data_IF_427496895801
#
_entry.id   IF_427496895801
#
_cell.length_a   1.000
_cell.length_b   1.000
_cell.length_c   1.000
_cell.angle_alpha   90.00
_cell.angle_beta   90.00
_cell.angle_gamma   90.00
#
_symmetry.space_group_name_H-M   'P 1'
#
loop_
_entity.id
_entity.type
_entity.pdbx_description
1 polymer ?
#
# COMPACT_ATOMS: atom_id res chain seq x y z
N UNK A 1 37.42 -8.55 30.58
CA UNK A 1 36.68 -8.05 29.84
C UNK A 1 35.04 -8.09 31.09
N UNK A 2 34.67 -6.75 31.88
CA UNK A 2 33.75 -6.66 32.36
C UNK A 2 32.38 -6.20 31.46
N UNK A 3 32.14 -7.03 30.77
CA UNK A 3 30.41 -7.13 30.28
C UNK A 3 30.19 -5.94 30.95
N UNK A 4 29.18 -4.68 30.35
CA UNK A 4 28.31 -3.75 30.73
C UNK A 4 26.81 -3.95 30.76
N UNK A 5 26.05 -4.26 32.16
CA UNK A 5 24.98 -4.09 31.70
C UNK A 5 23.87 -4.00 30.82
N UNK A 6 24.44 -2.77 30.40
CA UNK A 6 23.67 -3.25 28.44
C UNK A 6 24.01 -4.21 27.79
N UNK A 7 25.12 -4.60 27.96
CA UNK A 7 25.27 -5.87 26.87
C UNK A 7 24.21 -7.11 27.13
N UNK A 8 24.58 -7.41 28.74
CA UNK A 8 23.93 -8.08 29.16
C UNK A 8 22.38 -8.02 29.30
N UNK A 9 21.91 -7.12 29.07
CA UNK A 9 20.42 -6.71 28.92
C UNK A 9 19.89 -6.79 27.41
N UNK A 10 21.37 -6.67 26.51
CA UNK A 10 20.07 -6.83 24.77
C UNK A 10 20.50 -8.55 24.68
N UNK A 11 21.89 -9.04 25.11
CA UNK A 11 22.01 -10.74 24.74
C UNK A 11 20.45 -11.04 25.58
N UNK A 12 20.25 -10.53 26.66
CA UNK A 12 18.79 -11.16 27.65
C UNK A 12 17.57 -11.23 26.75
N UNK A 13 17.24 -9.93 26.65
CA UNK A 13 16.16 -9.09 25.52
C UNK A 13 15.84 -10.17 24.60
N UNK A 14 17.30 -10.36 23.42
CA UNK A 14 17.53 -10.69 22.14
C UNK A 14 17.16 -12.06 22.53
N UNK A 15 17.66 -13.44 23.66
CA UNK A 15 17.20 -14.32 23.90
C UNK A 15 16.14 -14.70 23.88
N UNK A 16 15.57 -14.57 25.01
CA UNK A 16 14.19 -14.46 25.38
C UNK A 16 13.49 -14.22 24.28
N UNK A 17 13.20 -13.34 23.48
CA UNK A 17 12.90 -13.01 22.09
C UNK A 17 12.57 -14.22 21.20
N UNK A 18 14.08 -14.94 21.03
CA UNK A 18 14.49 -15.86 19.82
C UNK A 18 13.54 -17.03 20.67
N UNK A 19 13.86 -17.12 21.93
CA UNK A 19 13.30 -18.49 22.50
C UNK A 19 11.71 -18.43 22.40
N UNK A 20 11.34 -17.25 22.43
CA UNK A 20 9.65 -17.12 22.29
C UNK A 20 9.05 -17.56 21.11
N UNK A 21 9.54 -16.82 20.03
CA UNK A 21 9.42 -17.03 18.64
C UNK A 21 9.80 -18.28 18.13
N UNK A 22 10.76 -19.07 18.99
CA UNK A 22 11.26 -20.49 18.67
C UNK A 22 10.05 -21.64 18.98
N UNK A 23 9.79 -21.66 20.26
CA UNK A 23 8.45 -22.16 21.05
C UNK A 23 7.43 -21.98 20.70
N UNK A 24 6.78 -20.81 19.79
CA UNK A 24 5.87 -20.95 19.30
C UNK A 24 5.43 -21.24 18.21
N UNK A 25 6.47 -21.35 16.92
CA UNK A 25 6.31 -21.95 16.19
C UNK A 25 6.90 -23.53 15.88
N UNK A 26 7.59 -23.95 16.83
CA UNK A 26 7.31 -25.66 17.45
C UNK A 26 6.42 -26.02 18.20
N UNK A 27 5.70 -24.90 19.04
CA UNK A 27 4.29 -26.08 19.96
C UNK A 27 3.73 -25.45 19.37
N UNK A 28 2.52 -26.79 19.21
CA UNK A 28 1.10 -26.35 19.36
C UNK A 28 0.62 -25.47 19.73
N UNK A 29 -0.57 -24.72 19.38
CA UNK A 29 -1.26 -23.43 19.88
C UNK A 29 -1.58 -24.01 21.41
N UNK A 30 -2.57 -25.46 21.28
CA UNK A 30 -2.85 -26.10 22.98
C UNK A 30 -1.90 -26.67 23.13
N UNK A 31 -1.89 -26.77 24.49
CA UNK A 31 -1.35 -28.01 25.39
C UNK A 31 -2.05 -27.76 26.68
N UNK A 32 -3.13 -28.73 26.59
CA UNK A 32 -4.15 -28.98 27.19
C UNK A 32 -4.78 -27.95 27.53
N UNK A 33 -5.39 -27.57 28.55
CA UNK A 33 -5.83 -26.07 28.65
C UNK A 33 -4.99 -24.52 28.28
N UNK A 34 -4.11 -24.87 28.70
CA UNK A 34 -3.01 -23.75 28.24
C UNK A 34 -2.66 -23.47 26.53
N UNK A 35 -3.29 -22.57 25.96
CA UNK A 35 -3.17 -21.55 24.70
C UNK A 35 -1.98 -20.94 24.50
N UNK A 36 -0.74 -21.59 23.93
CA UNK A 36 0.59 -21.40 23.71
C UNK A 36 0.37 -20.53 22.43
N UNK A 37 0.87 -18.54 22.73
CA UNK A 37 0.55 -17.35 21.67
C UNK A 37 -0.50 -16.83 21.75
N UNK A 38 -1.09 -17.14 23.17
CA UNK A 38 -2.68 -16.12 23.30
C UNK A 38 -1.98 -14.58 23.68
N UNK A 39 -0.68 -14.30 23.62
CA UNK A 39 0.27 -12.97 23.58
C UNK A 39 1.23 -12.67 22.62
N UNK A 40 0.68 -13.51 21.30
CA UNK A 40 1.47 -13.36 20.01
C UNK A 40 1.45 -11.83 19.24
N UNK A 41 0.34 -11.51 19.47
CA UNK A 41 0.00 -10.22 18.80
C UNK A 41 0.46 -9.35 19.96
N UNK A 42 0.55 -9.11 21.05
CA UNK A 42 1.08 -7.84 22.08
C UNK A 42 2.49 -7.92 21.68
N UNK A 43 3.02 -9.52 22.06
CA UNK A 43 4.93 -9.33 21.88
C UNK A 43 5.16 -9.10 20.13
N UNK A 44 4.74 -9.09 18.91
CA UNK A 44 4.98 -9.29 17.86
C UNK A 44 4.83 -7.59 17.69
N UNK A 45 3.33 -6.72 17.99
CA UNK A 45 3.34 -5.21 18.08
C UNK A 45 4.59 -4.82 18.75
N UNK A 46 4.78 -5.02 20.08
CA UNK A 46 6.55 -4.81 20.98
C UNK A 46 7.82 -4.82 19.85
N UNK A 47 7.57 -5.44 19.19
CA UNK A 47 9.17 -6.01 18.77
C UNK A 47 8.98 -5.36 17.18
N UNK A 48 7.44 -4.57 16.35
CA UNK A 48 7.56 -4.07 15.71
C UNK A 48 7.53 -2.33 16.06
N UNK A 49 6.94 -2.17 16.96
CA UNK A 49 7.35 -0.77 17.83
C UNK A 49 9.13 -0.47 18.02
N UNK A 50 9.59 -1.53 18.63
CA UNK A 50 11.43 -1.18 18.54
C UNK A 50 11.67 -1.02 17.41
N UNK A 51 11.08 -2.02 16.59
CA UNK A 51 11.75 -1.76 14.89
C UNK A 51 11.32 -0.22 14.64
N UNK A 52 10.17 0.31 14.49
CA UNK A 52 9.97 1.42 13.62
C UNK A 52 10.57 2.69 15.00
N UNK A 53 10.93 2.31 15.98
CA UNK A 53 11.66 3.37 17.05
C UNK A 53 13.15 3.57 16.46
N UNK A 54 14.08 2.22 15.90
CA UNK A 54 15.16 1.85 15.60
C UNK A 54 15.20 3.06 14.28
N UNK A 55 14.17 2.44 13.33
CA UNK A 55 14.11 3.70 12.11
C UNK A 55 14.83 4.72 12.54
N UNK A 56 13.73 5.43 13.29
CA UNK A 56 13.51 7.12 13.49
C UNK A 56 14.89 7.23 13.99
N UNK A 57 15.73 6.44 15.35
CA UNK A 57 17.34 6.83 15.94
C UNK A 57 18.45 6.67 14.36
N UNK A 58 18.03 5.71 13.70
CA UNK A 58 18.98 5.39 12.46
C UNK A 58 18.63 6.62 11.54
N UNK A 59 17.91 7.19 11.05
CA UNK A 59 17.69 9.38 10.57
C UNK A 59 17.99 9.70 11.44
N UNK A 60 18.17 10.33 12.98
CA UNK A 60 18.77 10.69 13.50
C UNK A 60 20.44 10.73 13.79
N UNK A 61 20.75 9.82 13.74
CA UNK A 61 22.37 8.90 13.17
C UNK A 61 22.92 9.74 12.04
N UNK A 62 22.13 9.44 11.00
CA UNK A 62 22.71 9.65 9.76
C UNK A 62 22.77 11.48 9.59
N UNK A 63 21.24 12.40 10.01
CA UNK A 63 21.66 13.20 10.29
C UNK A 63 22.44 13.54 11.08
N UNK A 64 22.84 13.50 12.07
CA UNK A 64 23.98 13.94 13.30
C UNK A 64 25.19 13.85 12.59
N UNK A 65 25.78 12.15 12.41
CA UNK A 65 26.97 12.05 11.45
C UNK A 65 27.34 13.02 10.26
N UNK A 66 26.30 13.01 9.25
CA UNK A 66 26.71 13.92 8.43
C UNK A 66 26.74 15.05 8.26
N UNK A 67 25.66 15.92 8.99
CA UNK A 67 25.60 16.67 9.88
C UNK A 67 26.82 17.50 10.24
N UNK A 68 27.49 16.87 11.12
CA UNK A 68 28.99 16.99 11.78
C UNK A 68 30.06 16.89 10.83
N UNK A 69 29.86 16.25 10.22
CA UNK A 69 31.15 15.69 9.13
C UNK A 69 30.92 17.29 7.82
N UNK A 70 29.55 18.28 7.89
CA UNK A 70 29.32 18.88 7.05
C UNK A 70 30.04 20.21 7.55
N UNK A 71 29.44 20.72 8.91
CA UNK A 71 29.56 21.62 9.81
C UNK A 71 31.15 21.45 10.31
N UNK A 72 31.69 20.64 10.53
CA UNK A 72 33.25 20.26 10.92
C UNK A 72 34.37 19.63 9.75
N UNK A 73 33.59 20.00 8.30
CA UNK A 73 34.50 20.36 6.87
C UNK A 73 35.20 18.78 6.97
N UNK A 74 34.71 18.12 7.45
CA UNK A 74 35.51 16.67 7.32
C UNK A 74 35.92 15.79 5.94
N UNK A 75 37.09 14.98 5.57
CA UNK A 75 36.85 15.07 4.14
C UNK A 75 35.48 13.54 3.72
N UNK A 76 35.44 13.87 2.30
CA UNK A 76 34.29 13.64 2.06
C UNK A 76 33.07 14.68 2.32
N UNK A 77 32.93 15.73 2.74
CA UNK A 77 31.99 16.77 3.02
C UNK A 77 30.59 17.14 1.94
N UNK A 78 30.94 16.47 0.56
CA UNK A 78 30.58 16.48 -0.38
C UNK A 78 29.34 15.38 -0.27
N UNK A 79 29.78 14.22 -0.44
CA UNK A 79 28.90 12.77 0.23
C UNK A 79 28.12 13.17 0.94
N UNK A 80 28.41 13.83 2.30
CA UNK A 80 27.80 13.90 3.16
C UNK A 80 26.26 14.84 2.68
N UNK A 81 26.64 15.58 2.20
CA UNK A 81 25.97 16.68 1.67
C UNK A 81 24.88 15.94 0.93
N UNK A 82 25.02 15.54 -0.41
CA UNK A 82 24.41 14.50 -1.14
C UNK A 82 23.85 14.10 -0.32
N UNK A 83 24.12 13.03 0.40
CA UNK A 83 23.10 11.94 1.11
C UNK A 83 22.30 12.69 2.10
N UNK A 84 22.21 14.10 2.83
CA UNK A 84 21.59 14.31 3.33
C UNK A 84 20.63 15.14 2.83
N UNK A 85 20.89 15.96 1.57
CA UNK A 85 19.71 16.57 0.36
C UNK A 85 18.75 15.28 0.16
N UNK A 86 19.73 14.08 -0.32
CA UNK A 86 18.65 12.82 -0.88
C UNK A 86 18.00 12.90 -0.21
N UNK A 87 17.96 12.13 1.15
CA UNK A 87 17.17 11.96 2.28
C UNK A 87 16.21 12.76 2.58
N UNK A 88 16.71 14.35 2.49
CA UNK A 88 15.47 15.36 2.98
C UNK A 88 14.27 15.38 1.48
N UNK A 89 14.81 15.53 0.32
CA UNK A 89 14.24 15.46 -1.23
C UNK A 89 13.37 14.18 -0.89
N UNK A 90 13.94 13.04 -0.70
CA UNK A 90 12.81 11.94 -0.43
C UNK A 90 11.99 11.64 0.39
N UNK A 91 11.99 12.33 1.49
CA UNK A 91 11.21 12.49 2.87
C UNK A 91 9.78 13.75 2.46
N UNK A 92 10.26 14.60 1.82
CA UNK A 92 9.64 15.77 1.06
C UNK A 92 8.51 15.30 0.16
N UNK A 93 9.03 14.81 -0.76
CA UNK A 93 8.40 14.16 -1.87
C UNK A 93 7.63 13.47 -1.52
N UNK A 94 7.80 12.15 -1.36
CA UNK A 94 7.25 11.18 -0.63
C UNK A 94 6.10 11.19 0.71
N UNK A 95 6.61 12.02 1.85
CA UNK A 95 5.69 12.75 2.60
C UNK A 95 4.67 13.94 1.89
N UNK A 96 5.00 14.53 1.13
CA UNK A 96 4.30 15.69 0.49
C UNK A 96 3.22 14.91 -0.67
N UNK A 97 3.19 13.99 -1.30
CA UNK A 97 2.87 12.89 -1.82
C UNK A 97 1.98 12.20 -0.91
N UNK A 98 2.24 11.28 -0.10
CA UNK A 98 1.19 11.12 1.01
C UNK A 98 0.15 11.81 1.80
N UNK A 99 0.50 12.89 1.92
CA UNK A 99 -0.41 14.06 3.25
C UNK A 99 -1.33 14.50 2.24
N UNK A 100 -0.86 15.03 0.85
CA UNK A 100 -1.83 16.03 0.03
C UNK A 100 -2.78 14.72 -1.14
N UNK A 101 -2.41 13.28 -1.38
CA UNK A 101 -2.94 12.43 -1.52
C UNK A 101 -4.01 11.80 -0.50
N UNK A 102 -4.17 11.82 0.52
CA UNK A 102 -4.79 11.14 1.66
C UNK A 102 -6.07 12.52 1.79
N UNK A 103 -5.81 14.03 1.71
CA UNK A 103 -6.71 14.83 2.05
C UNK A 103 -7.59 14.61 0.43
N UNK A 104 -6.95 14.49 -0.63
CA UNK A 104 -8.03 14.47 -2.54
C UNK A 104 -8.29 13.15 -2.49
N UNK A 105 -8.16 12.03 -1.81
CA UNK A 105 -8.34 10.89 -2.44
C UNK A 105 -9.61 10.68 -1.86
N UNK A 106 -10.21 10.85 -0.51
CA UNK A 106 -11.66 11.04 -0.44
C UNK A 106 -12.80 11.67 -0.95
N UNK A 107 -12.26 12.66 -1.31
CA UNK A 107 -13.59 13.49 -2.13
C UNK A 107 -13.61 12.74 -3.76
N UNK A 108 -12.84 12.24 -4.38
CA UNK A 108 -12.77 11.63 -5.53
C UNK A 108 -13.40 10.27 -5.32
N UNK A 109 -13.29 9.59 -4.21
CA UNK A 109 -13.90 7.96 -3.90
C UNK A 109 -15.09 8.21 -3.77
N UNK A 110 -15.55 9.40 -2.92
CA UNK A 110 -17.16 9.93 -2.90
C UNK A 110 -17.91 9.50 -4.23
N UNK A 111 -17.19 10.65 -5.39
CA UNK A 111 -18.31 10.88 -6.36
C UNK A 111 -18.03 9.35 -6.97
N UNK A 112 -16.91 8.71 -7.11
CA UNK A 112 -16.84 7.53 -8.00
C UNK A 112 -17.73 5.99 -7.60
N UNK A 113 -18.42 6.38 -6.04
CA UNK A 113 -19.55 5.67 -5.81
C UNK A 113 -21.12 5.91 -5.74
N UNK A 114 -20.98 7.55 -6.56
CA UNK A 114 -22.55 7.71 -6.59
C UNK A 114 -23.32 6.91 -7.72
N UNK A 115 -22.89 5.59 -8.75
CA UNK A 115 -23.53 4.69 -9.06
C UNK A 115 -24.07 3.95 -8.37
N UNK A 116 -22.85 3.24 -7.26
CA UNK A 116 -23.34 2.37 -6.68
C UNK A 116 -24.44 3.26 -5.44
N UNK A 117 -24.40 4.22 -5.10
CA UNK A 117 -25.54 4.91 -3.96
C UNK A 117 -26.62 4.71 -5.37
N UNK A 118 -26.78 5.64 -6.45
CA UNK A 118 -28.29 5.34 -7.06
C UNK A 118 -28.79 3.66 -7.25
N UNK A 119 -27.96 2.90 -7.81
CA UNK A 119 -28.36 1.46 -7.22
C UNK A 119 -29.01 0.75 -6.29
N UNK A 120 -28.92 1.38 -5.07
CA UNK A 120 -29.01 1.26 -3.53
C UNK A 120 -30.76 2.04 -3.72
N UNK A 121 -30.79 3.11 -4.11
CA UNK A 121 -31.93 3.66 -3.65
C UNK A 121 -33.29 3.12 -4.23
N UNK A 122 -33.32 2.30 -5.39
CA UNK A 122 -34.30 1.02 -5.81
C UNK A 122 -34.68 -0.15 -4.56
N UNK A 123 -33.06 -0.31 -4.55
CA UNK A 123 -33.44 -1.70 -3.39
C UNK A 123 -33.79 -1.35 -1.86
N UNK A 124 -33.54 -0.37 -1.51
CA UNK A 124 -34.13 0.31 -0.72
C UNK A 124 -35.94 0.64 0.03
N UNK A 125 -36.04 1.16 -1.08
CA UNK A 125 -37.52 1.21 -1.82
C UNK A 125 -38.39 -0.53 -1.33
N UNK A 126 -37.98 -1.20 -1.84
CA UNK A 126 -38.23 -2.58 -1.89
C UNK A 126 -38.03 -3.06 -0.59
N UNK A 127 -37.25 -2.63 0.32
CA UNK A 127 -36.94 -3.29 1.76
C UNK A 127 -37.43 -2.59 2.59
N UNK A 128 -38.15 -1.54 2.16
CA UNK A 128 -38.50 -0.40 2.84
C UNK A 128 -38.24 0.25 4.59
N UNK A 129 -36.70 -0.39 4.36
CA UNK A 129 -35.93 0.36 5.55
C UNK A 129 -35.90 1.77 5.39
N UNK A 130 -35.73 2.71 4.55
CA UNK A 130 -35.45 3.95 4.74
C UNK A 130 -36.41 4.95 3.35
N UNK A 131 -36.97 5.94 3.82
CA UNK A 131 -37.77 6.46 2.44
C UNK A 131 -36.71 7.07 1.17
N UNK A 132 -37.18 6.52 -0.17
CA UNK A 132 -36.50 6.54 -1.15
C UNK A 132 -36.23 7.80 -1.52
N UNK A 133 -37.51 8.65 -0.97
CA UNK A 133 -37.12 10.22 -1.73
C UNK A 133 -36.30 11.06 -0.76
N UNK A 134 -36.59 10.40 0.69
CA UNK A 134 -35.00 10.93 1.86
C UNK A 134 -34.17 10.83 1.03
N UNK A 135 -33.53 9.04 0.82
CA UNK A 135 -32.22 9.13 0.02
C UNK A 135 -31.68 10.37 -0.95
N UNK A 136 -32.49 9.93 -1.95
CA UNK A 136 -32.39 11.01 -2.97
C UNK A 136 -32.27 12.40 -3.06
N UNK A 137 -33.18 13.30 -1.91
CA UNK A 137 -32.85 14.21 -1.26
C UNK A 137 -31.22 14.23 -0.77
N UNK A 138 -30.94 13.31 -0.18
CA UNK A 138 -29.42 13.43 0.67
C UNK A 138 -28.41 13.40 -0.61
N UNK A 139 -28.68 12.85 -1.72
CA UNK A 139 -28.02 12.84 -2.58
C UNK A 139 -28.13 14.13 -3.55
N UNK A 140 -29.14 14.99 -3.13
CA UNK A 140 -29.11 16.17 -4.10
C UNK A 140 -28.69 16.61 -3.45
N UNK A 141 -28.64 16.93 -1.92
CA UNK A 141 -27.89 17.87 -1.17
C UNK A 141 -26.01 17.64 -1.31
N UNK A 142 -25.99 16.46 -1.97
CA UNK A 142 -24.21 16.19 -1.89
C UNK A 142 -23.99 17.02 -2.98
N UNK A 143 -25.03 16.81 -3.99
CA UNK A 143 -24.56 16.87 -5.79
C UNK A 143 -24.59 18.40 -5.27
N UNK A 144 -25.12 19.54 -4.44
CA UNK A 144 -25.35 20.66 -4.45
C UNK A 144 -23.68 21.16 -3.72
N UNK A 145 -23.19 20.36 -2.40
CA UNK A 145 -22.33 21.23 -2.07
C UNK A 145 -21.09 20.56 -2.75
N UNK A 146 -21.30 19.52 -3.99
CA UNK A 146 -19.79 19.44 -4.70
C UNK A 146 -19.96 20.22 -5.86
N UNK A 147 -20.96 20.93 -6.39
CA UNK A 147 -20.97 21.76 -7.01
C UNK A 147 -20.59 23.02 -6.70
N UNK A 148 -20.98 23.33 -5.75
CA UNK A 148 -20.79 24.40 -4.63
C UNK A 148 -18.99 24.79 -4.66
N UNK A 149 -18.24 23.62 -3.90
CA UNK A 149 -17.28 23.50 -4.04
C UNK A 149 -15.99 23.62 -5.41
N UNK A 150 -16.47 22.78 -6.53
CA UNK A 150 -15.95 23.07 -7.59
C UNK A 150 -16.16 24.50 -8.28
N UNK A 151 -17.39 25.23 -7.84
CA UNK A 151 -17.55 26.62 -8.86
C UNK A 151 -16.62 27.63 -7.49
N UNK A 152 -16.60 27.21 -6.57
CA UNK A 152 -15.18 27.91 -5.84
C UNK A 152 -13.75 27.73 -5.92
N UNK A 153 -13.71 26.48 -6.84
CA UNK A 153 -12.26 25.85 -6.82
C UNK A 153 -11.83 25.90 -5.43
N UNK A 154 -12.36 24.86 -4.58
CA UNK A 154 -12.09 25.05 -3.21
C UNK A 154 -12.00 23.11 -3.20
N UNK A 155 -11.06 22.67 -2.76
CA UNK A 155 -10.68 21.26 -1.89
C UNK A 155 -10.17 20.52 -2.91
N UNK A 156 -11.31 19.65 -3.32
CA UNK A 156 -10.25 18.61 -4.48
C UNK A 156 -10.93 19.58 -5.85
N UNK A 157 -11.82 20.25 -5.94
CA UNK A 157 -11.81 21.04 -7.73
C UNK A 157 -10.39 22.36 -7.78
N UNK A 158 -9.94 22.72 -6.76
CA UNK A 158 -9.24 23.74 -6.80
C UNK A 158 -7.89 23.93 -8.07
N UNK A 159 -7.72 22.74 -8.62
CA UNK A 159 -6.51 22.97 -9.60
C UNK A 159 -6.96 23.06 -11.06
N UNK A 160 -8.21 22.67 -11.47
CA UNK A 160 -9.10 22.39 -12.47
C UNK A 160 -9.28 23.85 -12.95
N UNK A 161 -9.84 24.90 -11.92
CA UNK A 161 -9.96 25.90 -12.58
C UNK A 161 -9.78 26.93 -13.74
N UNK A 162 -8.15 26.97 -13.81
CA UNK A 162 -6.88 27.68 -14.03
C UNK A 162 -6.17 26.73 -15.09
N UNK A 163 -6.47 26.25 -16.11
CA UNK A 163 -5.97 25.47 -17.43
C UNK A 163 -6.29 24.73 -18.15
N UNK A 164 -5.95 23.47 -18.72
CA UNK A 164 -6.18 22.28 -19.51
C UNK A 164 -6.58 21.35 -19.35
N UNK A 165 -8.05 21.80 -18.45
CA UNK A 165 -8.89 20.44 -17.12
C UNK A 165 -10.21 22.00 -17.58
N UNK A 166 -10.14 22.80 -18.28
CA UNK A 166 -11.80 23.94 -18.42
C UNK A 166 -12.92 22.80 -19.01
N UNK A 167 -12.45 22.29 -20.22
CA UNK A 167 -13.77 21.50 -20.28
C UNK A 167 -13.85 20.30 -19.66
N UNK A 168 -13.21 19.42 -18.80
CA UNK A 168 -13.24 18.48 -17.71
C UNK A 168 -14.04 19.28 -16.89
N UNK A 169 -14.22 20.23 -16.71
CA UNK A 169 -14.86 20.92 -15.56
C UNK A 169 -15.89 21.17 -15.75
N UNK A 170 -16.13 22.03 -16.45
CA UNK A 170 -17.55 22.09 -17.43
C UNK A 170 -18.04 20.82 -17.19
N UNK A 171 -17.53 19.51 -18.32
CA UNK A 171 -18.53 18.46 -18.41
C UNK A 171 -18.45 17.72 -17.34
N UNK A 172 -18.28 17.80 -16.19
CA UNK A 172 -18.31 17.37 -14.82
C UNK A 172 -19.24 17.79 -13.99
N UNK A 173 -19.35 19.47 -14.09
CA UNK A 173 -20.44 20.60 -13.66
C UNK A 173 -21.68 20.20 -14.48
N UNK A 174 -21.78 19.92 -15.96
CA UNK A 174 -23.21 19.86 -16.65
C UNK A 174 -23.52 18.09 -16.21
N UNK A 175 -22.65 17.60 -16.17
CA UNK A 175 -23.16 15.98 -15.52
C UNK A 175 -23.64 15.79 -14.11
N UNK A 176 -22.88 16.86 -13.43
CA UNK A 176 -23.86 16.57 -12.02
C UNK A 176 -24.96 17.47 -11.92
N UNK A 177 -24.98 18.84 -12.92
CA UNK A 177 -26.55 19.34 -13.19
C UNK A 177 -27.51 18.73 -13.54
N UNK A 178 -27.16 17.94 -14.31
CA UNK A 178 -28.25 17.15 -15.20
C UNK A 178 -28.65 15.82 -13.41
N UNK A 179 -27.70 15.17 -13.19
CA UNK A 179 -28.36 14.03 -12.20
C UNK A 179 -28.73 14.83 -10.88
N UNK A 180 -28.23 15.82 -10.49
CA UNK A 180 -29.29 17.01 -9.71
C UNK A 180 -30.40 16.63 -9.92
N UNK A 181 -30.95 17.15 -11.59
CA UNK A 181 -32.61 17.57 -11.52
C UNK A 181 -33.03 16.25 -11.88
N UNK A 182 -32.66 15.22 -12.18
CA UNK A 182 -33.22 13.81 -12.64
C UNK A 182 -33.34 13.25 -11.06
N UNK A 183 -32.91 13.39 -10.10
CA UNK A 183 -33.12 13.20 -8.76
C UNK A 183 -33.60 13.67 -8.03
N UNK A 184 -33.97 15.11 -7.91
CA UNK A 184 -35.01 15.89 -8.13
C UNK A 184 -36.21 15.12 -8.47
N UNK A 185 -36.55 14.90 -9.42
CA UNK A 185 -37.90 14.80 -10.35
C UNK A 185 -38.49 13.44 -10.00
N UNK A 186 -37.19 12.08 -9.37
CA UNK A 186 -37.40 10.92 -8.88
C UNK A 186 -37.88 10.88 -7.56
N UNK A 187 -37.10 11.98 -6.50
CA UNK A 187 -37.52 12.23 -5.19
C UNK A 187 -38.84 12.54 -5.19
N UNK A 188 -39.84 13.80 -6.36
CA UNK A 188 -40.59 14.26 -5.85
C UNK A 188 -41.66 12.49 -6.38
N UNK A 189 -41.48 12.16 -7.64
CA UNK A 189 -42.47 11.13 -7.80
C UNK A 189 -42.60 9.92 -6.37
N UNK A 190 -41.68 9.62 -6.01
CA UNK A 190 -41.08 8.55 -4.54
C UNK A 190 -42.22 9.39 -3.77
N UNK A 191 -42.26 10.71 -3.36
CA UNK A 191 -43.00 11.56 -2.71
C UNK A 191 -44.26 11.46 -2.94
N UNK A 192 -44.77 11.23 -4.39
CA UNK A 192 -46.09 11.25 -4.02
C UNK A 192 -47.12 10.01 -4.45
N UNK A 193 -45.86 8.93 -4.43
CA UNK A 193 -46.66 7.71 -4.12
C UNK A 193 -46.49 7.17 -2.74
N UNK A 194 -45.69 7.91 -1.64
CA UNK A 194 -46.02 8.13 -0.60
C UNK A 194 -47.22 8.59 0.29
N UNK A 195 -47.38 9.66 -0.58
CA UNK A 195 -48.43 10.79 -0.11
C UNK A 195 -49.80 9.91 -0.62
N UNK A 196 -50.15 9.34 -1.50
CA UNK A 196 -51.55 9.09 -1.98
C UNK A 196 -51.37 7.28 -2.66
N UNK A 197 -51.40 5.72 -1.20
CA UNK A 197 -51.47 4.82 -1.78
C UNK A 197 -52.54 4.47 -2.82
N UNK A 198 -52.89 4.72 -2.98
CA UNK A 198 -54.47 4.49 -3.70
C UNK A 198 -54.37 4.10 -5.13
N UNK A 199 -53.45 3.45 -6.17
CA UNK A 199 -53.75 3.58 -7.11
C UNK A 199 -55.14 2.40 -7.58
N UNK A 200 -55.97 2.98 -8.34
CA UNK A 200 -57.87 2.49 -7.70
C UNK A 200 -57.82 1.68 -9.43
N UNK A 201 -56.21 1.27 -10.12
CA UNK A 201 -56.89 0.34 -11.34
C UNK A 201 -55.41 -0.50 -11.11
N UNK A 202 -55.17 -1.50 -12.17
CA UNK A 202 -54.17 -2.40 -12.00
C UNK A 202 -53.17 -1.48 -13.02
N UNK A 203 -53.94 -1.15 -14.52
CA UNK A 203 -53.35 -0.07 -14.96
C UNK A 203 -52.67 0.89 -14.58
N UNK A 204 -52.95 1.50 -13.87
CA UNK A 204 -52.36 2.66 -13.06
C UNK A 204 -51.09 2.35 -12.23
N UNK A 205 -50.97 1.48 -11.79
CA UNK A 205 -49.89 0.59 -10.94
C UNK A 205 -48.73 0.26 -12.00
N UNK A 206 -49.61 -0.15 -13.12
CA UNK A 206 -48.17 -0.28 -14.17
C UNK A 206 -47.45 0.24 -14.99
N UNK A 207 -48.27 1.60 -15.10
CA UNK A 207 -48.06 3.07 -15.73
C UNK A 207 -46.79 3.59 -14.82
N UNK A 208 -47.36 3.53 -13.32
CA UNK A 208 -46.54 4.59 -12.30
C UNK A 208 -44.93 3.28 -11.86
N UNK A 209 -45.23 2.20 -11.95
CA UNK A 209 -44.15 1.29 -12.34
C UNK A 209 -43.06 1.40 -13.51
N UNK A 210 -43.55 1.09 -14.23
CA UNK A 210 -42.76 1.91 -15.86
C UNK A 210 -42.02 3.21 -15.69
N UNK A 211 -42.77 3.96 -15.31
CA UNK A 211 -41.95 5.80 -15.07
C UNK A 211 -41.01 5.79 -14.21
N UNK A 212 -41.53 4.85 -12.88
CA UNK A 212 -39.98 5.13 -11.74
C UNK A 212 -38.72 4.09 -12.64
N UNK A 213 -39.23 3.11 -13.27
CA UNK A 213 -38.38 2.25 -14.00
C UNK A 213 -37.22 2.91 -14.93
N UNK A 214 -37.92 3.87 -15.73
CA UNK A 214 -37.23 4.55 -16.69
C UNK A 214 -36.59 5.81 -15.61
N UNK A 215 -36.91 6.82 -14.75
CA UNK A 215 -36.72 7.58 -13.97
C UNK A 215 -35.04 6.84 -12.94
N UNK A 216 -34.82 6.01 -12.44
CA UNK A 216 -34.13 5.39 -11.90
C UNK A 216 -32.99 5.03 -12.73
N UNK A 217 -33.02 3.81 -14.15
CA UNK A 217 -32.33 4.28 -15.06
C UNK A 217 -31.25 5.19 -15.62
N UNK A 218 -32.23 6.32 -15.93
CA UNK A 218 -32.00 7.98 -16.24
C UNK A 218 -30.87 8.00 -15.32
N UNK A 219 -31.25 7.92 -13.75
CA UNK A 219 -30.43 8.61 -12.73
C UNK A 219 -29.41 7.73 -12.51
N UNK A 220 -29.36 6.29 -12.60
CA UNK A 220 -27.78 5.55 -12.36
C UNK A 220 -27.13 5.63 -13.40
N UNK A 221 -27.39 6.07 -15.11
CA UNK A 221 -26.65 6.48 -16.01
C UNK A 221 -25.85 7.96 -16.04
N UNK A 222 -26.73 8.84 -15.32
CA UNK A 222 -26.26 9.91 -15.34
C UNK A 222 -25.34 9.94 -14.35
N UNK A 223 -25.75 9.17 -13.20
CA UNK A 223 -24.81 8.87 -12.09
C UNK A 223 -23.47 8.18 -12.33
N UNK A 224 -23.56 7.33 -13.23
CA UNK A 224 -22.37 6.97 -14.02
C UNK A 224 -21.03 7.81 -14.34
N UNK A 225 -21.79 8.94 -15.43
CA UNK A 225 -21.48 9.52 -16.57
C UNK A 225 -20.90 10.78 -15.58
N UNK A 226 -21.47 10.71 -14.05
CA UNK A 226 -20.65 12.12 -13.28
C UNK A 226 -19.42 11.45 -12.67
N UNK A 227 -19.87 10.11 -12.21
CA UNK A 227 -18.60 9.36 -11.50
C UNK A 227 -17.29 9.11 -12.59
N UNK A 228 -17.69 9.03 -14.12
CA UNK A 228 -16.72 9.14 -15.17
C UNK A 228 -16.21 10.44 -15.09
N UNK A 229 -16.85 11.47 -15.35
CA UNK A 229 -16.40 12.81 -15.24
C UNK A 229 -15.76 13.10 -14.02
N UNK A 230 -15.24 12.61 -12.85
CA UNK A 230 -14.60 12.72 -11.70
C UNK A 230 -13.81 11.72 -11.94
N UNK A 231 -13.92 11.03 -12.30
CA UNK A 231 -12.34 10.24 -12.34
C UNK A 231 -11.26 10.79 -12.92
N UNK A 232 -11.82 10.73 -14.59
CA UNK A 232 -10.77 11.88 -15.52
C UNK A 232 -10.67 13.06 -14.95
N UNK A 233 -10.96 14.22 -14.14
CA UNK A 233 -10.68 15.18 -13.65
C UNK A 233 -9.92 14.90 -12.33
N UNK A 234 -10.02 13.66 -11.54
CA UNK A 234 -8.72 13.43 -10.75
C UNK A 234 -7.68 12.49 -11.20
N UNK A 235 -7.55 11.86 -12.49
CA UNK A 235 -6.35 11.76 -13.06
C UNK A 235 -5.69 12.72 -13.71
N UNK A 236 -6.38 13.79 -14.23
CA UNK A 236 -5.66 15.48 -14.28
C UNK A 236 -5.02 15.69 -13.58
N UNK A 237 -5.63 15.87 -12.34
CA UNK A 237 -5.36 16.67 -11.11
C UNK A 237 -3.95 16.12 -10.61
N UNK A 238 -3.85 14.27 -11.17
CA UNK A 238 -3.07 13.37 -10.35
C UNK A 238 -2.11 14.24 -11.57
N UNK A 239 -1.79 13.83 -12.22
CA UNK A 239 -0.85 14.13 -13.83
C UNK A 239 -0.42 15.30 -13.70
N UNK A 240 -1.25 16.58 -13.09
CA UNK A 240 -0.78 17.77 -13.64
C UNK A 240 -0.21 18.08 -11.71
N UNK A 241 -0.07 17.20 -11.04
CA UNK A 241 0.19 18.13 -9.43
C UNK A 241 2.15 17.67 -9.54
N UNK A 242 2.73 18.63 -9.08
CA UNK A 242 4.41 18.24 -8.96
C UNK A 242 4.97 16.93 -8.29
N UNK A 243 3.90 16.93 -7.23
CA UNK A 243 4.37 15.54 -6.64
C UNK A 243 4.63 14.48 -7.25
N UNK A 244 3.42 13.66 -7.87
CA UNK A 244 3.28 12.66 -8.92
C UNK A 244 4.02 13.01 -10.20
N UNK A 245 4.73 13.91 -10.59
CA UNK A 245 6.07 14.15 -11.27
C UNK A 245 6.97 14.17 -10.47
N UNK A 246 7.40 14.29 -9.65
CA UNK A 246 8.59 14.49 -8.90
C UNK A 246 8.87 13.09 -8.25
N UNK A 247 7.71 12.11 -8.40
CA UNK A 247 8.06 10.73 -7.47
C UNK A 247 8.34 9.96 -8.66
N UNK A 248 7.34 10.22 -10.24
CA UNK A 248 7.63 9.21 -11.04
C UNK A 248 9.33 9.65 -11.95
N UNK A 249 9.76 10.50 -11.67
CA UNK A 249 11.23 11.35 -12.16
C UNK A 249 11.86 10.65 -11.36
N UNK A 250 12.02 10.82 -9.87
CA UNK A 250 12.57 9.85 -8.81
C UNK A 250 12.59 8.39 -9.00
N UNK A 251 11.54 7.81 -9.40
CA UNK A 251 11.33 6.18 -9.45
C UNK A 251 11.67 5.98 -10.47
N UNK A 252 11.41 6.51 -11.92
CA UNK A 252 11.85 5.97 -13.07
C UNK A 252 13.17 6.32 -13.63
N UNK A 253 13.79 6.87 -13.13
CA UNK A 253 14.77 8.37 -13.68
C UNK A 253 16.24 7.61 -13.02
N UNK A 254 15.90 7.09 -11.41
CA UNK A 254 16.49 7.01 -10.32
C UNK A 254 16.97 5.32 -10.00
N UNK A 255 15.43 5.42 -9.36
CA UNK A 255 15.82 4.46 -8.26
C UNK A 255 15.71 2.93 -9.26
N UNK A 256 15.19 3.08 -10.20
CA UNK A 256 15.12 1.39 -11.16
C UNK A 256 16.25 1.47 -11.92
N UNK A 257 16.58 2.54 -12.74
CA UNK A 257 18.19 1.87 -13.07
C UNK A 257 19.32 1.83 -12.23
N UNK A 258 19.43 2.32 -11.34
CA UNK A 258 20.31 2.23 -10.21
C UNK A 258 19.97 0.96 -9.97
N UNK A 259 18.93 0.23 -9.23
CA UNK A 259 18.61 -1.21 -8.40
C UNK A 259 18.72 -1.91 -9.77
N UNK A 260 18.83 -1.75 -11.46
CA UNK A 260 19.06 -2.77 -12.13
C UNK A 260 20.35 -3.02 -12.27
N UNK A 261 21.16 -1.88 -12.64
CA UNK A 261 22.74 -1.48 -12.38
C UNK A 261 23.50 -2.53 -11.26
N UNK A 262 22.66 -2.70 -9.79
CA UNK A 262 22.88 -3.63 -9.06
C UNK A 262 23.20 -4.83 -9.21
N UNK A 263 22.02 -5.10 -9.71
CA UNK A 263 21.18 -6.36 -9.81
C UNK A 263 22.24 -7.20 -11.21
N UNK A 264 22.68 -6.30 -12.06
CA UNK A 264 23.51 -7.05 -12.98
C UNK A 264 24.71 -6.82 -13.09
N UNK A 265 25.39 -6.19 -11.76
CA UNK A 265 26.80 -6.40 -11.08
C UNK A 265 26.42 -7.70 -10.49
N UNK A 266 25.26 -7.80 -9.28
CA UNK A 266 24.86 -9.06 -8.72
C UNK A 266 24.98 -10.32 -9.32
N UNK A 267 24.07 -10.11 -10.91
CA UNK A 267 24.08 -11.54 -11.89
C UNK A 267 25.17 -12.13 -11.85
N UNK A 268 26.40 -11.01 -12.88
CA UNK A 268 27.82 -11.71 -12.72
C UNK A 268 28.36 -12.21 -11.69
N UNK A 269 28.26 -12.36 -10.51
CA UNK A 269 28.96 -12.45 -9.12
C UNK A 269 28.04 -13.42 -9.06
N UNK A 270 26.84 -13.62 -9.12
CA UNK A 270 25.93 -14.98 -8.80
C UNK A 270 26.59 -16.24 -9.78
N UNK A 271 26.42 -15.90 -10.90
CA UNK A 271 26.98 -16.43 -12.14
C UNK A 271 28.23 -17.18 -11.88
N UNK A 272 29.44 -16.46 -11.31
CA UNK A 272 30.22 -16.81 -10.98
C UNK A 272 30.53 -17.59 -9.61
N UNK A 273 29.92 -17.23 -8.94
CA UNK A 273 29.71 -17.89 -7.50
C UNK A 273 29.53 -19.69 -7.72
N UNK A 274 28.61 -19.58 -8.51
CA UNK A 274 27.46 -20.87 -8.91
C UNK A 274 28.57 -21.78 -9.45
N UNK A 275 29.14 -21.27 -10.81
CA UNK A 275 30.12 -21.69 -11.56
C UNK A 275 31.32 -22.19 -10.72
N UNK A 276 31.36 -21.63 -9.60
CA UNK A 276 32.75 -22.46 -8.87
C UNK A 276 32.10 -23.18 -8.08
N UNK A 277 31.25 -23.10 -7.37
CA UNK A 277 30.66 -23.84 -6.15
C UNK A 277 29.84 -25.11 -7.05
N UNK A 278 29.68 -25.29 -8.51
CA UNK A 278 28.68 -26.54 -9.21
C UNK A 278 29.92 -27.15 -9.51
N UNK A 279 31.24 -27.10 -9.51
CA UNK A 279 32.53 -27.78 -9.86
C UNK A 279 32.10 -29.17 -9.00
N UNK A 280 31.69 -30.02 -9.74
CA UNK A 280 31.44 -31.75 -8.79
C UNK A 280 32.55 -32.09 -8.26
N UNK A 281 32.69 -31.74 -7.49
CA UNK A 281 34.03 -32.33 -6.53
C UNK A 281 33.19 -33.46 -5.04
N UNK A 282 32.41 -33.19 -4.77
CA UNK A 282 31.83 -34.76 -4.10
C UNK A 282 30.34 -35.11 -4.62
N UNK A 283 30.21 -35.94 -3.73
CA UNK A 283 28.47 -36.20 -4.31
C UNK A 283 27.48 -35.42 -3.63
N UNK A 284 27.88 -35.04 -2.82
CA UNK A 284 26.51 -33.74 -1.92
C UNK A 284 26.93 -32.81 -3.04
N UNK A 285 27.69 -31.93 -3.98
CA UNK A 285 27.48 -31.22 -4.59
C UNK A 285 26.95 -31.51 -5.77
N UNK A 286 26.71 -32.34 -6.29
CA UNK A 286 25.97 -33.21 -6.98
C UNK A 286 24.26 -33.63 -6.77
N UNK A 287 23.88 -33.84 -5.80
CA UNK A 287 22.47 -33.59 -5.43
C UNK A 287 22.00 -32.54 -5.14
N UNK A 288 23.40 -31.16 -4.67
CA UNK A 288 22.38 -29.89 -5.04
C UNK A 288 22.47 -29.33 -6.35
N UNK A 289 23.45 -29.56 -7.53
CA UNK A 289 23.32 -29.33 -8.16
C UNK A 289 21.60 -30.07 -9.27
N UNK A 290 21.15 -31.13 -8.66
CA UNK A 290 19.91 -31.68 -9.93
C UNK A 290 19.10 -30.97 -8.92
N UNK A 291 19.11 -30.84 -7.58
CA UNK A 291 18.45 -29.93 -6.97
C UNK A 291 17.82 -28.65 -8.10
N UNK A 292 19.18 -28.08 -8.02
CA UNK A 292 19.25 -26.69 -8.13
C UNK A 292 18.57 -26.77 -10.30
N UNK A 293 18.38 -27.61 -10.68
CA UNK A 293 18.12 -28.34 -12.60
C UNK A 293 16.90 -28.41 -12.37
N UNK A 294 16.47 -29.35 -11.50
CA UNK A 294 14.94 -29.54 -11.26
C UNK A 294 14.21 -28.40 -10.96
N UNK A 295 14.77 -27.88 -9.65
CA UNK A 295 13.79 -26.43 -9.31
C UNK A 295 14.19 -24.71 -10.72
N UNK A 296 14.96 -25.15 -11.36
CA UNK A 296 15.25 -24.00 -12.56
C UNK A 296 14.46 -24.25 -13.53
N UNK A 297 14.07 -25.74 -14.11
CA UNK A 297 13.29 -25.73 -15.18
C UNK A 297 12.06 -26.04 -14.81
N UNK A 298 12.02 -26.32 -13.66
CA UNK A 298 9.92 -25.92 -12.91
C UNK A 298 9.98 -24.88 -12.70
N UNK A 299 10.34 -23.89 -12.70
CA UNK A 299 10.40 -22.32 -12.52
C UNK A 299 9.85 -21.57 -13.89
N UNK A 300 9.89 -22.18 -15.16
CA UNK A 300 9.85 -21.80 -16.54
C UNK A 300 8.30 -21.16 -16.49
N UNK A 301 7.62 -20.62 -16.98
CA UNK A 301 6.21 -20.73 -17.08
C UNK A 301 6.39 -20.77 -18.87
N UNK A 302 6.53 -21.61 -19.16
CA UNK A 302 6.01 -22.46 -20.63
C UNK A 302 4.34 -23.33 -20.54
N UNK A 303 3.74 -23.15 -20.88
CA UNK A 303 2.75 -23.85 -20.69
C UNK A 303 3.20 -25.72 -20.79
N UNK A 304 2.20 -26.38 -21.66
CA UNK A 304 2.10 -27.68 -21.88
C UNK A 304 3.57 -28.31 -22.66
N UNK A 305 4.63 -27.62 -22.68
CA UNK A 305 5.65 -27.87 -23.12
C UNK A 305 6.99 -28.25 -22.87
N UNK A 306 6.68 -28.62 -21.31
CA UNK A 306 7.37 -29.63 -19.90
C UNK A 306 8.23 -30.21 -20.81
N UNK A 307 9.59 -31.09 -20.37
CA UNK A 307 9.69 -32.04 -21.02
C UNK A 307 9.09 -33.39 -20.20
N UNK A 308 9.08 -33.06 -18.99
CA UNK A 308 7.97 -33.90 -17.98
C UNK A 308 6.95 -32.93 -17.32
N UNK A 309 5.96 -33.48 -17.74
CA UNK A 309 4.83 -33.17 -17.02
C UNK A 309 4.52 -33.10 -15.17
N UNK A 310 5.44 -33.77 -14.71
CA UNK A 310 5.43 -33.83 -13.18
C UNK A 310 6.83 -33.05 -12.99
N UNK A 311 7.60 -31.88 -13.59
CA UNK A 311 8.53 -31.22 -12.77
C UNK A 311 8.10 -29.79 -12.05
N UNK A 312 6.78 -29.14 -12.70
CA UNK A 312 6.21 -28.21 -11.72
C UNK A 312 6.00 -29.01 -10.30
N UNK A 313 5.73 -30.14 -9.90
CA UNK A 313 4.96 -30.57 -8.91
C UNK A 313 6.71 -31.06 -8.01
N UNK A 314 7.31 -31.66 -8.71
CA UNK A 314 8.74 -31.80 -8.27
C UNK A 314 9.34 -30.88 -7.58
N UNK A 315 9.43 -29.80 -8.52
CA UNK A 315 9.88 -27.97 -7.97
C UNK A 315 8.88 -27.71 -6.62
N UNK A 316 7.74 -27.68 -6.83
CA UNK A 316 7.00 -26.91 -5.55
C UNK A 316 7.09 -28.26 -4.20
N UNK A 317 7.28 -29.22 -4.14
CA UNK A 317 7.63 -30.42 -3.18
C UNK A 317 8.83 -30.22 -2.48
N UNK A 318 9.88 -29.78 -3.50
CA UNK A 318 11.39 -29.88 -3.32
C UNK A 318 10.96 -28.25 -2.22
N UNK A 319 10.71 -27.17 -3.28
CA UNK A 319 10.51 -25.68 -2.70
C UNK A 319 9.62 -26.09 -0.76
N UNK A 320 8.08 -26.70 -1.03
CA UNK A 320 7.64 -26.55 0.19
C UNK A 320 8.38 -27.52 1.38
N UNK A 321 8.70 -28.82 1.41
CA UNK A 321 9.32 -29.64 2.47
C UNK A 321 10.89 -29.55 2.71
N UNK A 322 11.48 -29.20 1.34
CA UNK A 322 13.12 -29.25 1.78
C UNK A 322 13.52 -27.23 1.87
N UNK A 323 13.44 -26.66 1.18
CA UNK A 323 13.54 -25.08 1.08
C UNK A 323 12.68 -24.29 2.74
N UNK A 324 11.83 -24.96 2.79
CA UNK A 324 10.77 -24.11 3.90
C UNK A 324 11.56 -24.28 5.38
N UNK A 325 11.99 -25.62 5.61
CA UNK A 325 12.90 -25.33 7.38
C UNK A 325 14.01 -24.38 6.98
N UNK A 326 14.74 -24.46 6.04
CA UNK A 326 15.82 -23.50 5.87
C UNK A 326 15.18 -21.90 5.61
N UNK A 327 14.50 -21.52 4.80
CA UNK A 327 13.99 -20.51 5.21
C UNK A 327 13.19 -19.83 6.35
N UNK A 328 12.38 -20.92 7.22
CA UNK A 328 11.97 -20.51 8.48
C UNK A 328 13.21 -20.51 9.27
N UNK A 329 14.15 -20.82 9.44
CA UNK A 329 15.67 -20.72 10.24
C UNK A 329 16.49 -19.37 10.05
N UNK A 330 16.36 -18.79 8.33
CA UNK A 330 16.77 -17.89 8.21
C UNK A 330 15.98 -16.80 8.37
N UNK A 331 14.80 -16.90 8.54
CA UNK A 331 14.07 -15.72 8.65
C UNK A 331 13.82 -15.26 10.31
N UNK A 332 13.69 -16.83 11.34
CA UNK A 332 14.07 -16.22 13.04
C UNK A 332 15.60 -16.06 13.08
N UNK A 333 17.02 -16.52 12.10
CA UNK A 333 18.00 -15.61 12.69
C UNK A 333 17.67 -14.17 12.28
N UNK A 334 17.65 -13.61 11.29
CA UNK A 334 17.24 -12.44 10.36
C UNK A 334 16.30 -11.39 11.46
N UNK A 335 15.13 -11.92 12.36
CA UNK A 335 14.60 -11.17 13.10
C UNK A 335 14.98 -10.92 14.29
N UNK A 336 16.06 -12.22 14.55
CA UNK A 336 16.78 -12.07 16.37
C UNK A 336 17.63 -11.17 16.01
N UNK A 337 18.31 -10.89 14.76
CA UNK A 337 19.63 -10.17 14.32
C UNK A 337 19.05 -8.84 14.10
N UNK A 338 18.38 -8.41 13.71
CA UNK A 338 17.04 -7.18 13.68
C UNK A 338 16.78 -6.59 14.47
N UNK A 339 15.99 -7.62 15.70
CA UNK A 339 16.22 -7.07 17.07
C UNK A 339 16.88 -6.85 17.72
N UNK A 340 18.25 -7.64 18.07
CA UNK A 340 19.40 -7.14 18.70
C UNK A 340 20.32 -6.03 18.26
N UNK A 341 20.43 -5.79 16.60
CA UNK A 341 20.69 -4.23 16.15
C UNK A 341 19.64 -3.34 16.71
N UNK A 342 18.41 -3.42 16.61
CA UNK A 342 17.41 -2.45 17.12
C UNK A 342 17.49 -1.95 18.81
N UNK A 343 17.66 -2.98 19.23
CA UNK A 343 18.07 -2.81 20.73
C UNK A 343 19.29 -2.14 21.27
N UNK A 344 20.15 -2.28 20.18
CA UNK A 344 21.40 -1.92 20.68
C UNK A 344 21.56 -0.55 19.95
N UNK A 345 20.88 0.13 18.77
CA UNK A 345 20.29 1.00 18.62
C UNK A 345 20.12 1.89 20.06
N UNK A 346 18.64 1.61 20.32
CA UNK A 346 18.15 2.22 21.42
C UNK A 346 19.41 2.66 22.21
N UNK A 347 19.47 1.79 22.74
CA UNK A 347 20.71 1.65 23.69
C UNK A 347 21.80 2.55 23.46
N UNK A 348 21.64 2.70 22.32
CA UNK A 348 23.14 4.32 21.81
C UNK A 348 24.71 3.45 22.04
N UNK A 349 24.67 2.04 21.94
CA UNK A 349 25.91 1.10 21.79
C UNK A 349 26.28 1.21 20.67
N UNK A 350 25.87 1.93 19.40
CA UNK A 350 26.96 1.96 18.12
C UNK A 350 28.04 3.13 18.53
N UNK A 351 29.65 2.33 18.59
CA UNK A 351 29.74 3.54 18.16
C UNK A 351 29.98 4.37 16.71
N UNK A 352 30.30 5.83 16.45
CA UNK A 352 30.53 5.56 15.02
C UNK A 352 32.00 5.43 14.80
N UNK A 353 31.86 4.64 13.58
CA UNK A 353 33.83 4.72 13.52
C UNK A 353 34.37 5.76 13.12
N UNK A 354 34.03 7.03 12.78
CA UNK A 354 34.40 8.36 13.03
C UNK A 354 34.98 8.99 14.17
N UNK A 355 34.61 8.36 15.35
CA UNK A 355 35.07 8.99 16.31
C UNK A 355 36.18 8.54 16.72
N UNK A 356 36.82 7.54 16.33
CA UNK A 356 38.32 7.06 16.14
C UNK A 356 39.17 7.58 15.51
N UNK A 357 38.81 8.22 14.40
CA UNK A 357 39.89 9.63 13.69
C UNK A 357 40.72 10.75 14.50
N UNK A 358 40.07 10.70 15.26
CA UNK A 358 40.18 11.74 16.27
C UNK A 358 41.35 11.37 17.51
N UNK A 359 42.18 10.11 17.30
CA UNK A 359 42.74 10.02 18.44
C UNK A 359 44.01 9.27 17.45
N UNK A 360 44.65 9.61 16.47
CA UNK A 360 45.82 9.38 15.69
C UNK A 360 46.13 10.89 14.88
#
# INVERSE_FOLDING_TARGET
MKTSYRQTLIAAITFISGLYFFLEFVLPERIGEFEFGAYHDQISRGFQLIGVMAIGLGLINIFRVHGEAILKGRKGRGNSLALLLAVVTMFVVEGGDFLLSTLRVEAWRTLSELPSFSARVRTDYATNNTPAAARLQSMVQFIDHTLEQSRKGEGAFALVAEGKGADLSETFVDRMEALRGASLLLAETYRGIEQEPTASTLDDTLASQAVLAEQHASVEALAASAAQAADALSRLHYEQNVWPIAMTVLRESFFFPLGAAMFSLLAFYIATAAYRSFRIRSAEALIMMIAAVVVTLGQIPHGPLYVWQGLPGARLWMLENLSTPAFRAIFFGSAIAGLAMAVRMWLSLERSPLATEEAE
#
